data_IF_023142335006
#
_entry.id   IF_023142335006
#
_cell.length_a   1.000
_cell.length_b   1.000
_cell.length_c   1.000
_cell.angle_alpha   90.00
_cell.angle_beta   90.00
_cell.angle_gamma   90.00
#
_symmetry.space_group_name_H-M   'P 1'
#
loop_
_entity.id
_entity.type
_entity.pdbx_description
1 polymer ?
#
# COMPACT_ATOMS: atom_id res chain seq x y z
N UNK A 1 20.92 -2.74 4.15
CA UNK A 1 22.74 -2.89 3.90
C UNK A 1 23.15 -3.63 2.93
N UNK A 2 22.98 -4.71 2.65
CA UNK A 2 23.54 -5.77 1.57
C UNK A 2 22.82 -5.60 -0.23
N UNK A 3 21.71 -5.23 0.03
CA UNK A 3 21.04 -4.86 -1.17
C UNK A 3 21.76 -3.44 -1.59
N UNK A 4 22.19 -2.11 -1.20
CA UNK A 4 22.68 -1.14 -1.14
C UNK A 4 23.83 -1.21 -2.20
N UNK A 5 24.53 -2.92 -1.57
CA UNK A 5 26.06 -2.48 -2.66
C UNK A 5 25.45 -3.91 -3.91
N UNK A 6 24.58 -5.00 -3.75
CA UNK A 6 24.29 -5.78 -4.80
C UNK A 6 23.32 -5.33 -5.83
N UNK A 7 22.87 -4.54 -5.77
CA UNK A 7 22.00 -3.71 -6.92
C UNK A 7 23.01 -2.75 -7.66
N UNK A 8 24.05 -2.01 -7.95
CA UNK A 8 24.67 -1.33 -8.39
C UNK A 8 25.56 -2.28 -9.00
N UNK A 9 26.33 -3.64 -8.62
CA UNK A 9 27.15 -4.52 -9.11
C UNK A 9 25.91 -5.17 -10.30
N UNK A 10 24.70 -5.58 -9.84
CA UNK A 10 24.07 -6.12 -11.10
C UNK A 10 23.11 -5.37 -11.90
N UNK A 11 22.60 -4.08 -11.17
CA UNK A 11 22.38 -3.44 -12.61
C UNK A 11 22.94 -2.46 -12.71
N UNK A 12 23.80 -2.49 -14.34
CA UNK A 12 24.54 -1.86 -14.90
C UNK A 12 24.19 -1.17 -16.38
N UNK A 13 22.96 -1.65 -16.75
CA UNK A 13 22.58 -1.10 -17.95
C UNK A 13 21.06 -0.96 -17.95
N UNK A 14 20.74 0.01 -19.18
CA UNK A 14 19.14 -0.08 -19.51
C UNK A 14 18.48 -1.40 -19.67
N UNK A 15 19.07 -2.05 -20.08
CA UNK A 15 18.16 -3.86 -20.47
C UNK A 15 18.06 -4.18 -19.09
N UNK A 16 19.40 -4.39 -18.01
CA UNK A 16 18.54 -4.77 -16.53
C UNK A 16 18.12 -4.53 -15.93
N UNK A 17 17.76 -2.92 -15.79
CA UNK A 17 16.18 -2.24 -15.25
C UNK A 17 15.18 -3.19 -15.82
N UNK A 18 14.96 -2.54 -17.12
CA UNK A 18 14.09 -3.19 -18.10
C UNK A 18 13.27 -4.92 -17.90
N UNK A 19 14.55 -5.69 -17.60
CA UNK A 19 14.60 -6.96 -16.89
C UNK A 19 13.93 -7.29 -15.40
N UNK A 20 14.42 -6.24 -14.43
CA UNK A 20 13.87 -6.75 -13.44
C UNK A 20 12.45 -6.16 -13.33
N UNK A 21 11.70 -4.86 -13.93
CA UNK A 21 10.77 -4.42 -14.37
C UNK A 21 9.73 -5.68 -14.64
N UNK A 22 10.10 -5.87 -15.55
CA UNK A 22 9.63 -7.35 -16.11
C UNK A 22 9.16 -8.55 -15.26
N UNK A 23 10.06 -8.89 -14.59
CA UNK A 23 10.36 -9.89 -13.65
C UNK A 23 9.39 -9.24 -12.35
N UNK A 24 9.40 -8.16 -11.98
CA UNK A 24 8.47 -7.43 -11.20
C UNK A 24 7.10 -7.47 -11.05
N UNK A 25 6.83 -6.91 -12.55
CA UNK A 25 5.48 -7.39 -13.35
C UNK A 25 4.89 -8.31 -13.44
N UNK A 26 5.58 -9.60 -13.34
CA UNK A 26 4.80 -10.92 -13.33
C UNK A 26 4.38 -11.12 -11.94
N UNK A 27 5.38 -10.69 -11.06
CA UNK A 27 4.90 -11.30 -9.49
C UNK A 27 3.81 -10.16 -9.24
N UNK A 28 3.07 -8.86 -9.22
CA UNK A 28 2.12 -7.87 -9.13
C UNK A 28 1.28 -9.12 -10.17
N UNK A 29 0.95 -9.69 -10.86
CA UNK A 29 0.20 -10.20 -11.28
C UNK A 29 -0.05 -11.38 -10.92
N UNK A 30 0.71 -12.52 -10.30
CA UNK A 30 0.65 -13.85 -9.27
C UNK A 30 0.21 -12.90 -7.83
N UNK A 31 0.52 -11.80 -6.97
CA UNK A 31 -0.31 -11.27 -5.96
C UNK A 31 -2.05 -10.95 -6.23
N UNK A 32 -1.50 -10.11 -7.58
CA UNK A 32 -2.94 -9.54 -7.39
C UNK A 32 -3.96 -10.82 -8.06
N UNK A 33 -4.07 -11.65 -8.90
CA UNK A 33 -4.51 -12.69 -9.17
C UNK A 33 -4.89 -13.45 -8.00
N UNK A 34 -3.85 -13.86 -6.82
CA UNK A 34 -4.51 -14.56 -5.67
C UNK A 34 -5.15 -13.37 -4.77
N UNK A 35 -4.89 -11.90 -4.52
CA UNK A 35 -5.95 -11.31 -3.81
C UNK A 35 -7.25 -11.17 -4.72
N UNK A 36 -7.64 -11.03 -5.90
CA UNK A 36 -8.60 -11.77 -6.50
C UNK A 36 -9.37 -12.69 -6.33
N UNK A 37 -8.90 -13.86 -5.95
CA UNK A 37 -8.96 -15.51 -5.78
C UNK A 37 -9.93 -15.30 -4.17
N UNK A 38 -8.48 -14.78 -3.09
CA UNK A 38 -8.98 -14.56 -2.07
C UNK A 38 -10.14 -14.16 -1.98
N UNK A 39 -10.76 -12.55 -2.57
CA UNK A 39 -12.06 -11.64 -2.25
C UNK A 39 -13.22 -12.92 -3.07
N UNK A 40 -13.02 -13.51 -4.19
CA UNK A 40 -14.16 -14.20 -4.79
C UNK A 40 -14.76 -15.25 -4.19
N UNK A 41 -13.59 -15.57 -4.42
CA UNK A 41 -14.02 -17.56 -3.99
C UNK A 41 -13.78 -18.05 -2.46
N UNK A 42 -13.14 -16.82 -1.68
CA UNK A 42 -12.68 -17.04 -0.40
C UNK A 42 -11.41 -17.42 -0.04
N UNK A 43 -10.83 -17.97 1.52
CA UNK A 43 -9.80 -18.07 1.90
C UNK A 43 -9.39 -19.68 1.27
N UNK A 44 -8.27 -19.99 1.06
CA UNK A 44 -7.69 -21.33 0.92
C UNK A 44 -7.40 -21.89 2.25
N UNK A 45 -7.28 -23.55 2.32
CA UNK A 45 -7.07 -23.73 4.03
C UNK A 45 -5.87 -23.50 4.41
N UNK A 46 -4.65 -23.36 3.53
CA UNK A 46 -3.20 -22.17 4.68
C UNK A 46 -3.84 -20.70 4.83
N UNK A 47 -4.62 -20.13 4.16
CA UNK A 47 -4.83 -18.64 4.56
C UNK A 47 -5.91 -19.12 6.00
N UNK A 48 -6.38 -19.88 6.67
CA UNK A 48 -7.40 -20.08 6.95
C UNK A 48 -6.59 -20.74 8.32
N UNK A 49 -5.65 -21.64 7.96
CA UNK A 49 -4.84 -21.77 9.13
C UNK A 49 -4.24 -20.30 9.79
N UNK A 50 -3.49 -19.80 8.82
CA UNK A 50 -2.83 -18.52 9.15
C UNK A 50 -3.83 -17.89 9.75
N UNK A 51 -5.14 -17.48 9.65
CA UNK A 51 -6.26 -16.89 9.91
C UNK A 51 -6.67 -17.44 11.48
N UNK A 52 -6.55 -18.39 11.23
CA UNK A 52 -7.41 -19.05 13.04
C UNK A 52 -6.72 -19.48 13.74
N UNK A 53 -5.50 -20.05 13.03
CA UNK A 53 -4.57 -20.87 14.08
C UNK A 53 -3.41 -20.32 14.52
N UNK A 54 -2.63 -19.39 13.47
CA UNK A 54 -1.42 -18.02 13.89
C UNK A 54 -2.28 -17.02 14.48
N UNK A 55 -3.80 -16.70 14.28
CA UNK A 55 -4.21 -15.45 14.97
C UNK A 55 -3.97 -14.32 14.31
N UNK A 56 -4.20 -13.99 12.50
CA UNK A 56 -4.10 -13.68 11.75
C UNK A 56 -5.24 -12.83 11.70
N UNK A 57 -6.55 -13.81 12.26
CA UNK A 57 -7.90 -12.94 12.32
C UNK A 57 -8.24 -11.34 12.55
N UNK A 58 -7.07 -11.32 13.90
CA UNK A 58 -7.17 -10.08 14.66
C UNK A 58 -7.03 -8.64 13.82
N UNK A 59 -6.13 -8.59 12.58
CA UNK A 59 -5.84 -8.32 11.75
C UNK A 59 -6.48 -7.56 10.17
N UNK A 60 -6.98 -9.04 10.14
CA UNK A 60 -7.49 -9.15 8.49
C UNK A 60 -9.52 -9.32 8.92
N UNK A 61 -9.28 -9.62 9.76
CA UNK A 61 -11.39 -10.00 9.64
C UNK A 61 -11.52 -8.49 10.91
N UNK A 62 -11.68 -7.29 10.82
CA UNK A 62 -11.98 -6.45 11.30
C UNK A 62 -13.29 -6.11 11.16
N UNK A 63 -13.93 -5.33 12.25
CA UNK A 63 -15.59 -5.08 11.95
C UNK A 63 -15.97 -4.35 10.72
N UNK A 64 -15.10 -3.66 10.11
CA UNK A 64 -15.21 -2.46 8.74
C UNK A 64 -14.82 -3.36 7.44
N UNK A 65 -14.77 -4.92 7.95
CA UNK A 65 -14.86 -5.88 6.94
C UNK A 65 -13.23 -6.46 6.61
N UNK A 66 -12.90 -7.82 5.91
CA UNK A 66 -12.18 -8.42 5.31
C UNK A 66 -11.11 -7.82 4.67
N UNK A 67 -9.73 -7.72 4.92
CA UNK A 67 -8.34 -6.82 4.13
C UNK A 67 -7.94 -7.91 3.68
N UNK A 68 -8.01 -7.88 2.18
CA UNK A 68 -7.33 -9.52 1.89
C UNK A 68 -5.83 -9.36 1.68
N UNK A 69 -4.99 -10.58 1.85
CA UNK A 69 -3.48 -10.12 1.90
C UNK A 69 -2.76 -10.81 0.98
N UNK A 70 -3.26 -11.49 0.09
CA UNK A 70 -2.50 -12.52 -0.97
C UNK A 70 -1.41 -13.62 -0.44
N UNK A 71 -0.39 -13.22 -1.18
CA UNK A 71 0.77 -14.13 -0.44
C UNK A 71 1.71 -13.20 0.60
N UNK A 72 1.33 -12.38 1.20
CA UNK A 72 1.84 -10.89 2.24
C UNK A 72 1.35 -12.18 3.49
N UNK A 73 1.91 -11.47 4.51
CA UNK A 73 2.25 -11.68 5.76
C UNK A 73 1.21 -10.72 6.53
N UNK A 74 0.96 -10.10 5.82
CA UNK A 74 -0.13 -8.37 6.28
C UNK A 74 -0.83 -7.98 5.01
N UNK A 75 -2.05 -7.68 5.17
CA UNK A 75 -2.71 -6.71 4.49
C UNK A 75 -2.25 -5.50 4.08
N UNK A 76 -1.55 -4.71 5.26
CA UNK A 76 -0.83 -3.68 5.04
C UNK A 76 0.26 -3.20 3.91
N UNK A 77 1.23 -4.71 4.18
CA UNK A 77 2.31 -5.25 3.19
C UNK A 77 1.86 -5.33 1.90
N UNK A 78 0.67 -6.22 1.52
CA UNK A 78 0.27 -6.66 0.41
C UNK A 78 -0.19 -4.64 -0.60
N UNK A 79 -1.10 -3.99 0.02
CA UNK A 79 -1.04 -3.01 0.20
C UNK A 79 -0.46 -2.01 -0.57
N UNK A 80 0.71 -1.77 0.31
CA UNK A 80 2.14 -0.84 -0.15
C UNK A 80 3.00 -0.99 -1.41
N UNK A 81 3.13 -2.57 -1.11
CA UNK A 81 3.60 -2.97 -2.50
C UNK A 81 2.73 -3.00 -3.43
N UNK A 82 1.20 -3.34 -3.56
CA UNK A 82 0.42 -2.89 -4.62
C UNK A 82 0.74 -1.54 -4.82
N UNK A 83 0.63 -0.47 -3.91
CA UNK A 83 0.78 1.19 -4.39
C UNK A 83 2.15 1.45 -4.92
N UNK A 84 3.11 1.13 -4.49
CA UNK A 84 4.37 1.31 -4.87
C UNK A 84 4.83 0.58 -6.44
N UNK A 85 3.88 -0.74 -6.96
CA UNK A 85 3.72 -0.79 -8.43
C UNK A 85 2.92 -0.18 -9.16
N UNK A 86 1.95 0.00 -8.52
CA UNK A 86 0.95 1.43 -9.19
C UNK A 86 2.03 2.49 -9.68
N UNK A 87 2.36 3.00 -8.92
CA UNK A 87 3.44 3.88 -8.72
C UNK A 87 4.17 4.18 -9.91
N UNK A 88 5.51 2.78 -9.67
CA UNK A 88 6.62 3.10 -10.84
C UNK A 88 5.88 2.32 -12.05
N UNK A 89 5.11 1.36 -12.39
CA UNK A 89 4.58 0.97 -13.97
C UNK A 89 3.83 1.98 -14.41
N UNK A 90 2.69 2.75 -13.51
CA UNK A 90 2.55 4.35 -13.80
C UNK A 90 3.63 4.91 -14.26
N UNK A 91 4.84 5.62 -14.04
CA UNK A 91 5.97 5.86 -14.49
C UNK A 91 6.82 5.54 -15.73
N UNK A 92 6.98 4.07 -15.34
CA UNK A 92 7.81 3.52 -16.24
C UNK A 92 6.61 3.30 -17.95
N UNK A 93 5.79 3.34 -17.76
CA UNK A 93 4.27 3.62 -18.91
C UNK A 93 4.66 4.51 -19.61
N UNK A 94 5.51 6.12 -19.07
CA UNK A 94 5.53 7.37 -19.94
C UNK A 94 6.91 6.93 -20.74
N UNK A 95 8.01 6.68 -19.80
CA UNK A 95 9.30 6.73 -20.93
C UNK A 95 9.82 5.32 -21.65
N UNK A 96 8.70 4.55 -22.01
CA UNK A 96 8.67 3.49 -22.56
C UNK A 96 8.25 3.91 -24.38
N UNK A 97 8.95 3.84 -25.14
CA UNK A 97 8.81 4.18 -26.95
C UNK A 97 7.99 2.65 -26.84
N UNK A 98 7.96 2.13 -26.86
CA UNK A 98 6.86 0.98 -27.49
C UNK A 98 5.87 0.81 -27.02
N UNK A 99 4.50 1.53 -27.68
CA UNK A 99 3.01 1.31 -27.43
C UNK A 99 2.85 -0.07 -26.78
N UNK A 100 3.41 -1.20 -27.44
CA UNK A 100 2.77 -3.12 -26.55
C UNK A 100 3.57 -2.46 -25.06
N UNK A 101 4.48 -1.96 -24.82
CA UNK A 101 5.14 -2.03 -23.48
C UNK A 101 4.32 -1.05 -22.45
N UNK A 102 3.83 0.38 -23.06
CA UNK A 102 3.40 1.13 -22.46
C UNK A 102 2.08 0.60 -22.12
N UNK A 103 1.13 -0.03 -23.23
CA UNK A 103 -0.35 -0.61 -22.54
C UNK A 103 -0.10 -1.94 -21.57
N UNK A 104 1.17 -2.48 -21.77
CA UNK A 104 1.23 -3.50 -20.72
C UNK A 104 1.54 -3.05 -19.41
N UNK A 105 2.36 -1.83 -18.74
CA UNK A 105 2.77 -1.37 -18.19
C UNK A 105 1.87 -0.80 -17.58
N UNK A 106 0.86 0.33 -17.65
CA UNK A 106 -0.59 0.25 -17.62
C UNK A 106 -1.45 -0.30 -17.19
N UNK A 107 -1.32 -1.69 -17.64
CA UNK A 107 -2.22 -2.75 -16.93
C UNK A 107 -1.93 -3.24 -16.01
N UNK A 108 -0.39 -3.40 -15.46
CA UNK A 108 0.22 -3.71 -14.15
C UNK A 108 -0.66 -2.56 -13.54
N UNK A 109 0.08 -1.08 -13.33
CA UNK A 109 -0.30 -0.12 -12.84
C UNK A 109 -2.00 -0.38 -12.27
N UNK A 110 -2.65 -0.96 -13.10
CA UNK A 110 -4.05 -0.88 -12.82
C UNK A 110 -4.25 -2.11 -12.26
N UNK A 111 -3.67 -3.16 -12.68
CA UNK A 111 -4.02 -4.61 -10.99
C UNK A 111 -3.20 -3.65 -10.07
N UNK A 112 -1.69 -3.13 -9.63
CA UNK A 112 -1.71 -2.69 -8.15
C UNK A 112 -2.62 -2.18 -7.46
N UNK A 113 -3.67 -0.87 -8.28
CA UNK A 113 -4.77 -0.24 -8.21
C UNK A 113 -5.33 -1.10 -7.15
N UNK A 114 -6.13 -2.07 -8.27
CA UNK A 114 -7.03 -3.21 -7.58
C UNK A 114 -6.56 -3.59 -6.32
N UNK A 115 -5.70 -4.17 -6.29
CA UNK A 115 -4.49 -5.26 -4.70
C UNK A 115 -4.71 -4.35 -4.04
N UNK A 116 -4.00 -2.93 -3.98
CA UNK A 116 -4.50 -1.79 -3.22
C UNK A 116 -5.33 -1.39 -2.57
N UNK A 117 -6.82 -1.51 -3.34
CA UNK A 117 -8.06 -1.66 -2.60
C UNK A 117 -8.48 -2.48 -1.98
N UNK A 118 -8.12 -3.67 -2.33
CA UNK A 118 -8.92 -4.97 -1.89
C UNK A 118 -8.19 -5.30 0.08
N UNK A 119 -6.93 -5.01 -0.44
CA UNK A 119 -6.18 -4.90 0.67
C UNK A 119 -6.79 -4.47 2.37
N UNK A 120 -7.80 -2.98 1.90
CA UNK A 120 -8.17 -2.22 2.67
C UNK A 120 -7.39 -1.42 3.90
N UNK A 121 -5.93 -0.97 2.91
CA UNK A 121 -4.80 -0.47 3.54
C UNK A 121 -4.73 0.80 3.76
N UNK A 122 -5.07 1.94 4.06
CA UNK A 122 -5.25 3.53 4.08
C UNK A 122 -3.31 3.93 3.93
N UNK A 123 -2.87 3.57 4.43
CA UNK A 123 -1.58 3.75 4.05
C UNK A 123 -0.84 3.54 3.33
N UNK A 124 -1.67 2.82 2.26
CA UNK A 124 -1.22 2.59 1.14
C UNK A 124 -1.44 3.92 -0.01
N UNK A 125 -2.38 4.66 0.37
CA UNK A 125 -2.82 5.84 -0.29
C UNK A 125 -1.70 6.50 -0.38
N UNK A 126 -0.91 7.25 1.07
CA UNK A 126 -0.21 7.97 0.82
C UNK A 126 1.32 7.95 0.43
N UNK A 127 1.24 5.83 0.19
CA UNK A 127 2.69 5.83 -0.75
C UNK A 127 2.28 6.10 -2.29
N UNK A 128 0.60 6.36 -2.47
CA UNK A 128 0.60 6.56 -3.57
C UNK A 128 0.54 8.36 -4.34
N UNK A 129 0.22 8.74 -3.23
CA UNK A 129 0.17 10.35 -3.54
C UNK A 129 1.89 10.83 -3.28
N UNK A 130 2.83 10.28 -2.35
CA UNK A 130 4.21 10.68 -1.61
C UNK A 130 4.82 10.21 -3.09
N UNK A 131 4.33 9.07 -4.19
CA UNK A 131 5.32 8.59 -5.20
C UNK A 131 5.02 9.47 -6.54
N UNK A 132 3.61 9.84 -6.21
CA UNK A 132 3.00 10.85 -7.36
C UNK A 132 4.45 11.87 -7.05
N UNK A 133 4.24 12.92 -6.06
CA UNK A 133 4.72 14.01 -5.38
C UNK A 133 6.12 13.84 -5.48
N UNK A 134 6.97 12.69 -5.69
CA UNK A 134 8.40 12.61 -5.33
C UNK A 134 8.45 12.63 -7.01
N UNK A 135 7.83 12.06 -7.61
CA UNK A 135 8.35 12.04 -9.50
C UNK A 135 8.30 13.54 -9.49
N UNK A 136 7.27 13.69 -9.83
CA UNK A 136 7.16 15.11 -10.47
C UNK A 136 8.38 16.60 -9.90
N UNK A 137 8.90 16.19 -8.86
CA UNK A 137 9.91 16.96 -7.93
C UNK A 137 10.98 16.63 -8.43
N UNK A 138 11.01 15.40 -8.66
CA UNK A 138 12.45 14.26 -9.62
C UNK A 138 12.39 15.11 -11.46
N UNK A 139 11.60 15.18 -11.70
CA UNK A 139 11.06 15.05 -13.53
C UNK A 139 11.82 16.62 -13.33
N UNK A 140 12.07 17.31 -12.61
CA UNK A 140 12.46 18.88 -12.73
C UNK A 140 11.75 20.17 -14.06
N UNK A 141 10.74 19.02 -14.02
CA UNK A 141 9.55 19.58 -15.41
C UNK A 141 8.15 20.53 -14.40
N UNK A 142 8.45 21.85 -14.65
CA UNK A 142 7.32 22.56 -14.48
C UNK A 142 5.64 21.83 -14.31
N UNK A 143 5.38 21.90 -15.69
CA UNK A 143 4.64 20.57 -16.28
C UNK A 143 3.99 19.94 -15.41
N UNK A 144 5.19 19.28 -15.51
CA UNK A 144 4.78 17.90 -15.04
C UNK A 144 4.57 17.78 -13.04
N UNK A 145 4.91 18.99 -12.60
CA UNK A 145 5.03 19.65 -11.02
C UNK A 145 3.49 20.05 -10.91
N UNK A 146 3.30 20.47 -11.99
CA UNK A 146 1.91 21.04 -11.40
C UNK A 146 0.69 20.06 -12.02
N UNK A 147 1.31 19.28 -12.78
CA UNK A 147 0.12 17.96 -12.96
C UNK A 147 -0.14 17.06 -11.64
N UNK A 148 0.80 16.82 -11.53
CA UNK A 148 1.08 15.88 -10.11
C UNK A 148 0.80 16.41 -9.14
N UNK A 149 0.87 17.76 -8.56
CA UNK A 149 -0.05 18.41 -7.48
C UNK A 149 -1.65 18.31 -7.98
N UNK A 150 -1.83 18.83 -9.09
CA UNK A 150 -3.48 18.60 -9.61
C UNK A 150 -3.91 17.32 -9.58
N UNK A 151 -3.59 16.35 -9.69
CA UNK A 151 -3.58 15.00 -9.92
C UNK A 151 -4.26 15.20 -8.23
N UNK A 152 -2.72 15.46 -7.14
CA UNK A 152 -2.73 14.37 -5.72
C UNK A 152 -4.11 15.56 -5.12
N UNK A 153 -4.45 17.04 -4.84
CA UNK A 153 -5.48 17.77 -5.13
C UNK A 153 -6.76 16.98 -5.33
N UNK A 154 -6.68 16.49 -6.72
CA UNK A 154 -8.17 15.93 -7.41
C UNK A 154 -8.33 15.00 -6.75
N UNK A 155 -7.33 13.89 -6.06
CA UNK A 155 -7.62 12.80 -5.31
C UNK A 155 -8.10 12.96 -3.61
N UNK A 156 -7.40 13.83 -3.16
CA UNK A 156 -8.18 14.24 -2.20
C UNK A 156 -9.24 15.38 -1.84
N UNK A 157 -9.05 15.85 -2.96
CA UNK A 157 -10.89 16.51 -2.76
C UNK A 157 -12.23 15.74 -2.74
N UNK A 158 -11.44 14.51 -3.80
CA UNK A 158 -12.59 13.25 -4.50
C UNK A 158 -12.48 12.88 -2.91
N UNK A 159 -11.78 12.37 -2.58
CA UNK A 159 -12.15 11.86 -1.14
C UNK A 159 -12.37 12.52 0.24
N UNK A 160 -12.19 13.74 -0.13
CA UNK A 160 -12.38 14.31 1.27
C UNK A 160 -14.33 15.02 1.35
N UNK A 161 -14.14 15.39 0.07
CA UNK A 161 -15.85 16.37 -0.12
C UNK A 161 -16.36 15.46 -0.65
N UNK A 162 -16.53 14.42 -1.91
CA UNK A 162 -17.63 13.82 -2.20
C UNK A 162 -18.09 12.04 -1.15
N UNK A 163 -19.33 12.20 -1.57
CA UNK A 163 -19.69 10.78 -0.70
C UNK A 163 -20.09 9.57 -1.93
N UNK A 164 -19.70 9.93 -3.34
CA UNK A 164 -19.35 9.02 -4.34
C UNK A 164 -18.78 7.81 -4.00
N UNK A 165 -19.43 6.22 -3.56
CA UNK A 165 -19.39 4.94 -3.54
C UNK A 165 -18.87 4.50 -1.88
N UNK A 166 -19.67 5.39 -1.41
CA UNK A 166 -19.73 4.94 0.58
C UNK A 166 -20.73 3.35 0.93
N UNK A 167 -21.31 3.25 -0.35
CA UNK A 167 -22.05 2.03 -0.13
C UNK A 167 -20.99 0.71 -0.84
N UNK A 168 -19.87 1.15 -0.74
CA UNK A 168 -18.16 0.01 -1.30
C UNK A 168 -17.41 0.42 -0.15
N UNK A 169 -17.62 -0.66 0.92
CA UNK A 169 -16.43 -0.50 1.98
C UNK A 169 -15.29 -0.22 1.50
N UNK A 170 -14.30 -0.65 0.71
CA UNK A 170 -13.23 -0.45 0.43
C UNK A 170 -13.20 1.07 0.16
N UNK A 171 -13.76 1.93 -0.26
CA UNK A 171 -13.81 3.41 -0.86
C UNK A 171 -14.25 3.92 0.19
N UNK A 172 -15.09 3.54 1.30
CA UNK A 172 -15.10 3.92 2.96
C UNK A 172 -14.33 3.89 3.76
N UNK A 173 -13.28 2.51 3.47
CA UNK A 173 -12.19 2.85 4.33
C UNK A 173 -11.07 4.09 3.95
N UNK A 174 -10.76 3.71 2.65
CA UNK A 174 -10.06 4.99 2.25
C UNK A 174 -10.26 6.48 2.24
N UNK A 175 -11.62 6.56 2.54
CA UNK A 175 -12.07 7.78 2.91
C UNK A 175 -11.82 8.16 4.22
N UNK A 176 -11.99 7.49 5.31
CA UNK A 176 -11.99 7.49 6.56
C UNK A 176 -10.31 7.60 7.12
N UNK A 177 -9.41 7.64 5.79
CA UNK A 177 -7.74 7.92 6.18
C UNK A 177 -7.91 9.72 6.13
N UNK A 178 -8.73 10.32 5.37
CA UNK A 178 -8.87 11.96 5.53
C UNK A 178 -10.33 12.45 6.54
N UNK A 179 -10.39 11.64 7.31
CA UNK A 179 -11.51 12.15 8.16
C UNK A 179 -10.70 11.09 9.89
N UNK A 180 -9.46 11.26 10.53
CA UNK A 180 -8.89 11.06 11.47
C UNK A 180 -9.95 10.86 12.78
N UNK A 181 -10.22 12.04 12.25
CA UNK A 181 -10.73 12.21 14.25
C UNK A 181 -12.15 11.16 14.40
N UNK A 182 -12.97 10.40 13.14
CA UNK A 182 -14.14 9.90 13.22
C UNK A 182 -13.59 8.32 13.10
N UNK A 183 -12.22 7.73 12.78
CA UNK A 183 -11.46 6.88 13.35
C UNK A 183 -11.80 5.93 14.36
N UNK A 184 -12.31 4.95 14.65
CA UNK A 184 -11.98 4.10 15.88
C UNK A 184 -10.33 3.78 15.77
N UNK A 185 -9.77 3.26 14.81
CA UNK A 185 -8.54 2.47 14.98
C UNK A 185 -7.22 3.99 15.11
N UNK A 186 -7.47 5.21 15.01
CA UNK A 186 -6.64 6.64 15.29
C UNK A 186 -6.93 6.85 16.55
N UNK A 187 -7.83 6.97 17.23
CA UNK A 187 -8.81 7.05 18.39
C UNK A 187 -7.65 6.52 19.76
N UNK A 188 -7.69 4.86 18.85
CA UNK A 188 -7.37 4.13 19.83
C UNK A 188 -5.73 4.08 19.92
N UNK A 189 -4.99 4.09 18.38
CA UNK A 189 -4.04 5.00 18.66
C UNK A 189 -3.07 6.24 19.43
N UNK A 190 -4.18 6.99 19.65
CA UNK A 190 -4.09 8.48 20.13
C UNK A 190 -3.61 7.84 21.55
N UNK A 191 -4.85 7.12 22.20
CA UNK A 191 -5.04 6.66 23.76
C UNK A 191 -3.85 6.11 23.82
N UNK A 192 -3.33 4.83 23.28
CA UNK A 192 -1.91 4.61 22.87
C UNK A 192 -1.06 5.14 23.31
N UNK A 193 -0.91 5.95 22.54
CA UNK A 193 0.34 7.31 22.31
C UNK A 193 0.47 8.01 24.07
N UNK A 194 -0.75 8.28 24.44
CA UNK A 194 -0.87 9.37 25.72
C UNK A 194 -0.19 8.35 26.77
N UNK A 195 -0.75 7.23 26.96
CA UNK A 195 -0.77 5.90 28.05
C UNK A 195 1.20 5.78 27.40
N UNK A 196 1.46 5.48 26.49
CA UNK A 196 2.95 5.11 26.25
C UNK A 196 4.08 6.35 26.70
N UNK A 197 3.27 7.68 26.33
CA UNK A 197 4.08 8.69 27.48
C UNK A 197 4.16 9.00 28.89
N UNK A 198 2.94 8.50 28.83
CA UNK A 198 3.16 8.13 30.86
C UNK A 198 4.24 7.19 31.71
N UNK A 199 4.48 5.75 30.75
CA UNK A 199 5.10 4.95 31.14
C UNK A 199 6.62 5.42 30.81
N UNK A 200 6.91 6.25 29.44
CA UNK A 200 7.94 6.37 29.42
C UNK A 200 8.67 7.65 29.84
N UNK A 201 7.61 8.56 30.71
CA UNK A 201 7.80 9.84 31.62
C UNK A 201 8.35 8.79 32.76
N UNK A 202 8.09 7.82 33.23
CA UNK A 202 8.09 7.11 34.49
C UNK A 202 9.81 6.44 34.32
N UNK A 203 9.56 5.93 33.19
CA UNK A 203 10.77 5.31 32.99
C UNK A 203 11.44 5.29 31.43
N UNK A 204 12.34 6.02 31.06
CA UNK A 204 12.91 6.62 29.47
C UNK A 204 13.47 5.72 28.95
N UNK A 205 14.09 4.54 29.45
CA UNK A 205 14.85 3.64 28.70
C UNK A 205 13.76 2.26 28.51
N UNK A 206 12.36 2.54 29.01
CA UNK A 206 11.52 1.44 29.27
C UNK A 206 11.39 0.66 29.55
N UNK A 207 10.59 -0.59 29.83
CA UNK A 207 10.28 -1.57 30.50
C UNK A 207 10.88 -3.39 30.43
N UNK A 208 11.36 -2.92 29.22
CA UNK A 208 11.89 -4.12 28.65
C UNK A 208 10.85 -5.25 27.69
N UNK A 209 11.96 -6.19 27.07
CA UNK A 209 10.94 -6.80 25.69
C UNK A 209 10.30 -7.46 26.43
N UNK A 210 8.60 -7.65 26.36
CA UNK A 210 8.04 -8.77 27.12
C UNK A 210 7.34 -7.60 28.41
N UNK A 211 7.15 -6.69 28.82
CA UNK A 211 6.23 -6.16 29.29
C UNK A 211 5.78 -5.05 28.84
N UNK A 212 5.68 -4.53 27.36
CA UNK A 212 4.93 -4.06 26.59
C UNK A 212 3.83 -4.87 25.99
N UNK A 213 3.51 -5.79 26.14
CA UNK A 213 2.31 -6.14 25.90
C UNK A 213 1.41 -6.49 27.02
N UNK A 214 0.96 -5.84 27.06
CA UNK A 214 -0.09 -5.41 28.49
C UNK A 214 -1.31 -6.21 28.65
N UNK A 215 -1.42 -7.44 29.38
CA UNK A 215 -2.49 -8.07 29.48
C UNK A 215 -3.42 -6.59 30.15
#
# INVERSE_FOLDING_TARGET
MICTFVVPIVIRTKKDIELLLIIWSIFVLIFTLKGYWQKNHGFSSKDLYFLHVVGGARTHIIWSGIRYFSFFSDATNYGVHAAMSTVTFAIDSLFVDSRWKRIYFLFIAFCGIYGMGISGTRSAMGVLMGGMLMITVIAKNWKALLGGIFISISIFAFFYYTNIGSGNQYIHKMRSSFHPTEDASYLVRVENRMRMKELMAKKPIGYGVGLSTGN
#
